data_IF_160012678018
#
_entry.id   IF_160012678018
#
_cell.length_a   1.000
_cell.length_b   1.000
_cell.length_c   1.000
_cell.angle_alpha   90.00
_cell.angle_beta   90.00
_cell.angle_gamma   90.00
#
_symmetry.space_group_name_H-M   'P 1'
#
loop_
_entity.id
_entity.type
_entity.pdbx_description
1 polymer ?
#
# COMPACT_ATOMS: atom_id res chain seq x y z
N UNK A 1 -25.73 29.71 -14.78
CA UNK A 1 -24.88 30.68 -15.23
C UNK A 1 -25.00 31.11 -16.89
N UNK A 2 -25.20 32.37 -17.20
CA UNK A 2 -25.34 33.19 -18.27
C UNK A 2 -24.12 33.36 -19.30
N UNK A 3 -24.34 32.71 -20.67
CA UNK A 3 -23.31 32.72 -21.77
C UNK A 3 -22.41 33.95 -22.02
N UNK A 4 -22.48 35.08 -21.34
CA UNK A 4 -21.59 35.76 -21.39
C UNK A 4 -20.94 35.80 -19.92
N UNK A 5 -20.95 34.75 -18.75
CA UNK A 5 -20.47 34.02 -17.87
C UNK A 5 -19.55 33.24 -18.02
N UNK A 6 -19.63 32.04 -18.67
CA UNK A 6 -19.07 31.39 -19.95
C UNK A 6 -18.29 31.91 -20.32
N UNK A 7 -18.28 32.51 -21.74
CA UNK A 7 -17.32 33.21 -22.37
C UNK A 7 -16.27 33.60 -21.44
N UNK A 8 -16.70 34.27 -20.02
CA UNK A 8 -15.93 35.28 -19.11
C UNK A 8 -15.14 33.93 -18.87
N UNK A 9 -15.29 32.76 -18.51
CA UNK A 9 -14.17 32.07 -17.95
C UNK A 9 -13.00 31.39 -18.64
N UNK A 10 -14.16 31.36 -20.28
CA UNK A 10 -13.05 30.54 -21.51
C UNK A 10 -11.97 31.56 -21.52
N UNK A 11 -12.48 33.14 -21.56
CA UNK A 11 -11.05 34.01 -21.96
C UNK A 11 -10.22 34.23 -20.79
N UNK A 12 -10.02 33.36 -19.74
CA UNK A 12 -9.04 32.93 -18.74
C UNK A 12 -8.29 31.77 -18.92
N UNK A 13 -8.41 30.76 -19.96
CA UNK A 13 -7.93 29.71 -19.71
C UNK A 13 -6.79 29.80 -20.80
N UNK A 14 -5.62 29.44 -20.01
CA UNK A 14 -3.88 29.66 -20.86
C UNK A 14 -4.01 28.13 -21.16
N UNK A 15 -3.29 27.91 -22.45
CA UNK A 15 -2.92 26.78 -23.32
C UNK A 15 -2.73 25.57 -22.16
N UNK A 16 -1.34 26.14 -21.02
CA UNK A 16 -1.27 25.43 -20.39
C UNK A 16 -2.14 24.58 -19.12
N UNK A 17 -3.36 25.33 -18.97
CA UNK A 17 -4.21 24.92 -18.17
C UNK A 17 -5.03 24.38 -18.62
N UNK A 18 -4.90 23.76 -19.84
CA UNK A 18 -5.13 22.60 -20.67
C UNK A 18 -4.83 21.12 -20.76
N UNK A 19 -3.35 21.44 -20.42
CA UNK A 19 -2.33 20.32 -20.13
C UNK A 19 -2.64 19.43 -19.04
N UNK A 20 -2.45 18.07 -19.17
CA UNK A 20 -2.72 17.57 -17.68
C UNK A 20 -1.57 17.56 -17.23
N UNK A 21 -2.21 17.90 -15.64
CA UNK A 21 -0.94 18.16 -14.60
C UNK A 21 -1.13 16.81 -13.92
N UNK A 22 0.07 15.98 -14.23
CA UNK A 22 0.70 14.50 -13.77
C UNK A 22 0.41 14.99 -12.40
N UNK A 23 -0.28 14.19 -11.78
CA UNK A 23 -0.51 13.96 -9.81
C UNK A 23 0.86 14.00 -9.46
N UNK A 24 1.20 14.75 -8.28
CA UNK A 24 2.61 15.03 -7.91
C UNK A 24 2.90 13.49 -6.64
N UNK A 25 3.97 12.90 -7.32
CA UNK A 25 4.03 11.37 -6.70
C UNK A 25 5.35 11.36 -5.76
N UNK A 26 5.84 12.44 -6.00
CA UNK A 26 6.96 12.92 -4.94
C UNK A 26 7.01 13.90 -3.62
N UNK A 27 7.05 14.21 -2.48
CA UNK A 27 6.83 14.25 -0.95
C UNK A 27 7.36 15.94 -1.47
N UNK A 28 6.31 16.36 -0.98
CA UNK A 28 6.79 18.17 -1.40
C UNK A 28 7.56 18.88 -0.79
N UNK A 29 8.54 18.22 0.41
CA UNK A 29 9.68 19.03 0.99
C UNK A 29 10.76 18.50 0.51
N UNK A 30 11.29 17.65 0.17
CA UNK A 30 12.33 16.45 -0.07
C UNK A 30 12.09 15.99 -1.44
N UNK A 31 11.50 16.49 -2.18
CA UNK A 31 11.55 15.97 -3.94
C UNK A 31 11.87 14.50 -4.15
N UNK A 32 11.37 13.58 -2.93
CA UNK A 32 11.64 12.07 -3.23
C UNK A 32 10.96 11.70 -3.46
N UNK A 33 10.81 10.89 -4.63
CA UNK A 33 9.07 9.77 -4.43
C UNK A 33 9.01 8.31 -3.87
N UNK A 34 8.35 8.40 -3.02
CA UNK A 34 8.21 6.56 -2.34
C UNK A 34 9.67 5.67 -2.74
N UNK A 35 9.44 5.30 -3.57
CA UNK A 35 10.62 4.29 -3.99
C UNK A 35 11.93 4.97 -3.83
N UNK A 36 12.52 5.99 -4.13
CA UNK A 36 13.60 6.82 -3.62
C UNK A 36 13.70 6.74 -2.48
N UNK A 37 13.33 6.88 -1.52
CA UNK A 37 13.17 6.12 -0.15
C UNK A 37 13.45 4.91 0.36
N UNK A 38 12.77 4.26 -0.19
CA UNK A 38 12.67 2.69 -0.16
C UNK A 38 14.16 2.51 -1.04
N UNK A 39 14.72 2.86 -1.53
CA UNK A 39 16.50 2.62 -1.78
C UNK A 39 17.41 3.08 -1.08
N UNK A 40 16.48 4.06 -0.57
CA UNK A 40 17.92 4.69 0.95
C UNK A 40 17.68 3.94 2.05
N UNK A 41 16.22 3.38 2.02
CA UNK A 41 16.16 2.13 3.22
C UNK A 41 17.14 1.07 2.99
N UNK A 42 16.88 0.62 2.10
CA UNK A 42 17.23 -0.76 0.98
C UNK A 42 18.99 -0.47 1.66
N UNK A 43 19.57 0.47 1.11
CA UNK A 43 21.00 1.07 1.88
C UNK A 43 21.78 1.19 3.15
N UNK A 44 20.46 1.81 4.18
CA UNK A 44 21.10 2.13 5.24
C UNK A 44 20.97 0.82 5.67
N UNK A 45 19.90 -0.17 5.92
CA UNK A 45 19.36 -1.24 6.52
C UNK A 45 19.82 -2.47 6.12
N UNK A 46 20.91 -2.37 4.73
CA UNK A 46 21.83 -3.47 4.39
C UNK A 46 20.95 -4.86 3.97
N UNK A 47 19.47 -4.20 3.18
CA UNK A 47 18.56 -4.97 2.67
C UNK A 47 18.79 -5.34 1.17
N UNK A 48 19.40 -6.32 1.22
CA UNK A 48 19.94 -7.05 -0.22
C UNK A 48 18.26 -7.35 -1.47
N UNK A 49 18.98 -7.27 -2.51
CA UNK A 49 18.11 -7.73 -3.71
C UNK A 49 17.30 -8.70 -3.86
N UNK A 50 18.19 -9.62 -3.23
CA UNK A 50 17.78 -11.09 -3.11
C UNK A 50 17.01 -11.56 -2.10
N UNK A 51 16.48 -10.45 -0.94
CA UNK A 51 16.24 -10.66 0.40
C UNK A 51 14.60 -9.83 -0.30
N UNK A 52 14.21 -8.33 -0.62
CA UNK A 52 13.33 -7.81 -1.10
C UNK A 52 12.82 -9.05 -2.58
N UNK A 53 13.86 -9.68 -3.54
CA UNK A 53 11.97 -10.22 -4.19
C UNK A 53 11.83 -11.56 -3.96
N UNK A 54 12.70 -12.23 -2.59
CA UNK A 54 12.62 -13.43 -2.12
C UNK A 54 11.14 -13.25 -1.12
N UNK A 55 11.05 -11.75 -0.43
CA UNK A 55 9.94 -11.46 0.38
C UNK A 55 8.67 -11.66 -0.70
N UNK A 56 8.77 -10.12 -1.79
CA UNK A 56 7.38 -10.21 -2.81
C UNK A 56 7.45 -11.58 -3.65
N UNK A 57 8.35 -12.17 -4.15
CA UNK A 57 7.52 -13.65 -4.28
C UNK A 57 6.41 -14.56 -3.36
N UNK A 58 7.02 -14.58 -2.57
CA UNK A 58 6.17 -15.14 -1.14
C UNK A 58 5.01 -14.60 -0.96
N UNK A 59 4.93 -13.44 -1.58
CA UNK A 59 3.44 -12.46 -0.81
C UNK A 59 2.62 -12.58 -1.79
N UNK A 60 3.16 -12.92 -3.50
CA UNK A 60 2.46 -13.20 -4.76
C UNK A 60 2.07 -14.88 -4.20
N UNK A 61 2.75 -15.68 -4.09
CA UNK A 61 2.33 -16.67 -3.47
C UNK A 61 1.38 -17.33 -3.08
N UNK A 62 1.20 -16.71 -1.69
CA UNK A 62 0.52 -16.73 -0.78
C UNK A 62 -0.77 -16.16 -1.19
N UNK A 63 -0.68 -15.27 -1.93
CA UNK A 63 -1.84 -14.56 -2.43
C UNK A 63 -2.54 -15.42 -3.18
N UNK A 64 -1.84 -15.72 -4.13
CA UNK A 64 -2.44 -16.90 -5.22
C UNK A 64 -2.77 -17.61 -4.78
N UNK A 65 -2.31 -18.28 -3.75
CA UNK A 65 -3.03 -19.77 -2.95
C UNK A 65 -4.53 -19.38 -2.10
N UNK A 66 -3.92 -18.40 -2.18
CA UNK A 66 -5.22 -17.86 -1.01
C UNK A 66 -6.60 -17.76 -1.51
N UNK A 67 -6.42 -17.00 -3.39
CA UNK A 67 -7.51 -17.26 -4.16
C UNK A 67 -7.76 -18.29 -4.69
N UNK A 68 -6.93 -19.55 -4.50
CA UNK A 68 -7.43 -20.52 -4.90
C UNK A 68 -8.20 -21.42 -4.00
N UNK A 69 -7.78 -21.59 -2.32
CA UNK A 69 -8.13 -21.65 -1.87
C UNK A 69 -9.82 -21.44 -1.32
N UNK A 70 -10.05 -20.65 -1.98
CA UNK A 70 -11.46 -19.47 -1.69
C UNK A 70 -11.16 -18.89 -0.46
N UNK A 71 -10.75 -18.47 -0.17
CA UNK A 71 -10.60 -17.81 1.50
C UNK A 71 -10.51 -15.55 1.23
N UNK A 72 -10.53 -15.76 0.14
CA UNK A 72 -11.12 -14.33 -0.40
C UNK A 72 -12.18 -14.21 -0.78
N UNK A 73 -13.33 -15.54 -0.85
CA UNK A 73 -14.70 -15.03 -1.60
C UNK A 73 -15.59 -14.59 -1.12
N UNK A 74 -15.39 -14.67 0.63
CA UNK A 74 -16.20 -13.80 1.38
C UNK A 74 -16.20 -12.33 1.35
N UNK A 75 -14.50 -11.93 1.27
CA UNK A 75 -14.71 -10.44 1.73
C UNK A 75 -14.57 -9.79 0.64
N UNK A 76 -14.20 -10.16 -0.72
CA UNK A 76 -14.29 -9.62 -2.07
C UNK A 76 -15.53 -9.54 -2.90
N UNK A 77 -16.37 -8.68 -3.26
CA UNK A 77 -17.60 -8.76 -3.98
C UNK A 77 -17.11 -7.99 -5.32
N UNK A 78 -17.74 -9.01 -5.79
CA UNK A 78 -17.98 -8.52 -7.56
C UNK A 78 -18.06 -7.40 -8.18
N UNK A 79 -17.34 -6.62 -8.85
CA UNK A 79 -17.45 -4.59 -9.21
C UNK A 79 -17.61 -4.80 -11.03
N UNK A 80 -18.79 -4.03 -10.76
CA UNK A 80 -19.71 -3.70 -12.20
C UNK A 80 -18.94 -2.10 -12.44
N UNK A 81 -17.66 -2.19 -13.03
CA UNK A 81 -17.11 -0.85 -13.38
C UNK A 81 -17.86 -0.30 -14.98
N UNK A 82 -18.18 0.36 -14.98
CA UNK A 82 -18.30 1.43 -16.62
C UNK A 82 -17.05 2.09 -16.79
N UNK A 83 -16.95 1.89 -18.29
CA UNK A 83 -17.81 1.29 -19.38
C UNK A 83 -17.26 -0.37 -19.37
N UNK A 84 -16.64 -1.47 -18.51
CA UNK A 84 -16.53 -2.58 -19.03
C UNK A 84 -17.67 -3.67 -18.71
N UNK A 85 -17.61 -4.45 -19.56
CA UNK A 85 -18.22 -5.63 -20.00
C UNK A 85 -18.71 -6.47 -19.16
N UNK A 86 -17.00 -6.80 -18.59
CA UNK A 86 -17.08 -8.05 -17.79
C UNK A 86 -17.12 -7.44 -16.50
N UNK A 87 -17.20 -8.59 -15.27
CA UNK A 87 -17.52 -8.40 -14.02
C UNK A 87 -15.86 -7.92 -13.54
N UNK A 88 -15.28 -7.31 -12.28
CA UNK A 88 -13.99 -7.97 -11.98
C UNK A 88 -14.17 -8.56 -10.98
N UNK A 89 -13.74 -9.95 -10.54
CA UNK A 89 -14.41 -10.88 -9.41
C UNK A 89 -13.28 -11.10 -8.43
N UNK A 90 -11.75 -11.20 -9.46
CA UNK A 90 -10.62 -11.02 -8.50
C UNK A 90 -9.47 -10.02 -8.83
N UNK A 91 -8.49 -9.83 -8.00
CA UNK A 91 -6.98 -9.15 -8.42
C UNK A 91 -6.17 -9.29 -9.27
N UNK A 92 -6.45 -8.67 -10.20
CA UNK A 92 -5.15 -9.09 -11.05
C UNK A 92 -3.68 -8.36 -11.54
N UNK A 93 -3.66 -7.96 -9.99
CA UNK A 93 -2.14 -8.02 -10.02
C UNK A 93 -1.21 -8.89 -9.18
N UNK A 94 -1.59 -10.22 -8.71
CA UNK A 94 -1.34 -11.31 -8.41
C UNK A 94 -0.36 -12.23 -9.40
N UNK A 95 0.75 -12.57 -9.06
CA UNK A 95 1.71 -13.12 -10.29
C UNK A 95 2.23 -14.30 -9.63
N UNK A 96 0.90 -15.36 -9.31
CA UNK A 96 1.26 -16.55 -8.71
C UNK A 96 2.24 -17.52 -9.39
N UNK A 97 2.70 -17.36 -10.79
CA UNK A 97 3.45 -18.03 -11.57
C UNK A 97 4.55 -17.35 -12.11
N UNK A 98 5.13 -16.87 -11.18
CA UNK A 98 6.25 -16.06 -11.73
C UNK A 98 7.52 -16.82 -10.70
N UNK A 99 8.76 -16.93 -11.30
CA UNK A 99 10.03 -17.56 -10.47
C UNK A 99 10.61 -16.14 -9.55
N UNK A 100 11.95 -16.63 -8.74
CA UNK A 100 12.72 -16.22 -8.99
C UNK A 100 13.60 -15.50 -9.70
N UNK A 101 13.85 -16.23 -10.62
CA UNK A 101 14.59 -16.12 -11.72
C UNK A 101 14.19 -14.81 -12.25
N UNK A 102 12.72 -14.81 -13.22
CA UNK A 102 12.31 -13.79 -13.17
C UNK A 102 12.26 -12.26 -12.80
N UNK A 103 12.48 -12.17 -11.19
CA UNK A 103 12.54 -11.20 -10.47
C UNK A 103 14.12 -10.66 -10.45
N UNK A 104 14.94 -12.09 -10.54
CA UNK A 104 16.34 -11.29 -10.79
C UNK A 104 16.61 -10.33 -12.51
N UNK A 105 15.65 -10.77 -12.97
CA UNK A 105 15.90 -10.36 -14.64
C UNK A 105 15.85 -8.38 -14.69
N UNK A 106 15.00 -8.40 -13.68
CA UNK A 106 14.46 -6.50 -14.19
C UNK A 106 15.07 -5.56 -13.05
N UNK A 107 15.45 -4.66 -13.87
CA UNK A 107 16.18 -3.65 -13.90
C UNK A 107 15.19 -2.97 -12.60
N UNK A 108 16.56 -2.18 -11.53
CA UNK A 108 16.09 -1.10 -10.70
C UNK A 108 14.89 0.07 -11.50
N UNK A 109 14.29 0.23 -10.95
CA UNK A 109 12.79 1.40 -11.28
C UNK A 109 13.82 2.98 -11.15
N UNK A 110 14.21 2.78 -9.83
CA UNK A 110 14.35 4.61 -9.25
C UNK A 110 16.09 5.08 -8.91
N UNK A 111 16.91 4.18 -8.43
CA UNK A 111 19.07 4.00 -8.77
C UNK A 111 18.75 2.92 -9.78
N UNK A 112 18.88 3.63 -11.27
CA UNK A 112 19.41 2.55 -12.32
C UNK A 112 20.47 2.09 -12.49
N UNK A 113 21.14 2.74 -11.45
CA UNK A 113 22.89 2.13 -11.41
C UNK A 113 23.59 0.92 -9.93
N UNK A 114 22.68 1.91 -9.08
CA UNK A 114 23.07 1.18 -7.63
C UNK A 114 21.74 0.42 -7.34
N UNK A 115 20.84 0.69 -7.71
CA UNK A 115 19.27 0.23 -6.51
C UNK A 115 19.01 -1.26 -6.90
N UNK A 116 18.30 -1.30 -6.19
CA UNK A 116 17.59 -2.60 -5.34
C UNK A 116 16.39 -2.99 -5.64
N UNK A 117 15.60 -1.75 -5.45
CA UNK A 117 14.23 -1.68 -6.23
C UNK A 117 13.70 -1.49 -7.20
N UNK A 118 13.22 -2.61 -7.65
CA UNK A 118 12.31 -3.16 -9.09
C UNK A 118 10.65 -2.87 -9.28
N UNK A 119 10.26 -3.17 -9.76
CA UNK A 119 8.98 -3.31 -10.58
C UNK A 119 8.08 -4.59 -9.56
N UNK A 120 9.05 -5.59 -9.63
CA UNK A 120 8.35 -6.69 -8.73
C UNK A 120 8.86 -6.96 -7.68
N UNK A 121 8.98 -6.31 -6.78
CA UNK A 121 9.41 -6.11 -5.38
C UNK A 121 8.90 -5.01 -5.03
N UNK A 122 7.66 -4.24 -5.62
CA UNK A 122 7.30 -2.55 -5.65
C UNK A 122 5.66 -3.20 -5.49
N UNK A 123 4.84 -2.65 -4.90
CA UNK A 123 3.61 -2.53 -5.05
C UNK A 123 3.33 -1.54 -6.56
N UNK A 124 2.71 -2.02 -7.38
CA UNK A 124 1.72 -0.95 -8.56
C UNK A 124 0.65 0.02 -7.74
N UNK A 125 0.35 1.47 -8.55
CA UNK A 125 -0.53 2.10 -7.98
C UNK A 125 -1.65 1.45 -8.46
N UNK A 126 -3.01 1.09 -7.79
CA UNK A 126 -4.07 0.06 -8.07
C UNK A 126 -4.74 1.24 -6.92
N UNK A 127 -6.72 1.07 -8.16
CA UNK A 127 -7.46 1.40 -7.63
C UNK A 127 -8.26 0.44 -6.44
N UNK A 128 -9.08 0.47 -5.73
CA UNK A 128 -9.67 -0.29 -4.90
C UNK A 128 -10.51 0.48 -3.99
N UNK A 129 -11.44 -0.26 -3.28
CA UNK A 129 -12.18 0.28 -2.09
C UNK A 129 -12.57 -0.95 -1.21
N UNK A 130 -12.86 -0.42 0.06
CA UNK A 130 -12.66 -1.21 1.27
C UNK A 130 -13.61 -0.49 2.32
N UNK A 131 -14.43 -1.60 3.07
CA UNK A 131 -15.61 -0.79 3.97
C UNK A 131 -15.86 -1.92 5.31
N UNK A 132 -15.66 -1.17 6.46
CA UNK A 132 -15.68 -1.77 7.50
C UNK A 132 -17.09 -0.78 8.32
N UNK A 133 -17.49 -1.44 9.51
CA UNK A 133 -18.88 -1.27 9.96
C UNK A 133 -17.98 -0.88 11.91
N UNK A 134 -18.03 0.51 12.04
CA UNK A 134 -17.85 0.22 13.61
C UNK A 134 -18.98 1.11 14.15
N UNK A 135 -18.73 0.30 15.61
CA UNK A 135 -20.04 0.32 16.51
C UNK A 135 -19.58 -0.34 18.20
N UNK A 136 -20.06 0.24 18.74
CA UNK A 136 -19.81 0.43 20.24
C UNK A 136 -20.37 -1.14 20.27
N UNK A 137 -19.67 -2.74 21.38
CA UNK A 137 -20.31 -3.53 22.11
C UNK A 137 -21.85 -3.57 22.32
N UNK A 138 -22.04 -2.92 22.88
CA UNK A 138 -23.48 -2.35 23.19
C UNK A 138 -24.28 -2.26 21.96
N UNK A 139 -24.27 -1.64 21.19
CA UNK A 139 -24.96 -1.50 20.11
C UNK A 139 -24.97 -2.70 19.34
N UNK A 140 -23.64 -3.87 19.15
CA UNK A 140 -23.81 -4.90 18.42
C UNK A 140 -24.62 -6.02 18.70
N UNK A 141 -24.68 -6.10 20.33
CA UNK A 141 -25.41 -7.02 20.92
C UNK A 141 -26.97 -6.37 20.31
N UNK A 142 -27.80 -5.09 20.90
CA UNK A 142 -29.00 -4.74 20.71
C UNK A 142 -28.98 -4.92 19.16
N UNK A 143 -28.09 -5.17 18.12
CA UNK A 143 -28.99 -5.54 16.89
C UNK A 143 -28.58 -6.86 16.50
N UNK A 144 -28.13 -7.85 17.48
CA UNK A 144 -28.04 -9.18 17.13
C UNK A 144 -26.93 -9.46 16.25
N UNK A 145 -25.79 -8.75 16.26
CA UNK A 145 -24.87 -9.09 15.34
C UNK A 145 -23.22 -9.41 16.23
N UNK A 146 -22.71 -10.11 15.51
CA UNK A 146 -21.81 -10.81 16.30
C UNK A 146 -20.51 -9.70 15.81
N UNK A 147 -19.60 -9.39 16.86
CA UNK A 147 -18.15 -8.48 16.12
C UNK A 147 -17.07 -9.44 15.18
N UNK A 148 -16.82 -9.23 14.62
CA UNK A 148 -15.59 -10.28 13.91
C UNK A 148 -14.24 -9.65 14.64
N UNK A 149 -14.09 -8.48 15.60
CA UNK A 149 -13.13 -8.54 16.21
C UNK A 149 -13.52 -6.95 17.39
N UNK A 150 -12.04 -6.83 17.79
CA UNK A 150 -12.78 -5.82 18.24
C UNK A 150 -11.13 -4.49 18.75
N UNK A 151 -11.63 -3.40 18.41
CA UNK A 151 -10.09 -2.32 18.39
C UNK A 151 -10.01 -1.95 19.52
N UNK A 152 -8.41 -2.43 19.90
CA UNK A 152 -8.07 -2.72 21.47
C UNK A 152 -7.03 -1.24 21.73
N UNK A 153 -6.51 -1.08 21.16
CA UNK A 153 -5.07 0.17 20.62
C UNK A 153 -4.82 0.75 19.49
N UNK A 154 -4.68 1.91 19.22
CA UNK A 154 -4.15 2.70 18.40
C UNK A 154 -3.19 4.02 18.63
N UNK A 155 -2.21 4.20 17.45
CA UNK A 155 -1.52 4.76 17.51
C UNK A 155 -0.87 5.84 16.23
N UNK A 156 -0.84 7.03 16.08
CA UNK A 156 -0.29 8.25 15.07
C UNK A 156 0.79 8.05 15.49
N UNK A 157 1.83 8.16 14.43
CA UNK A 157 3.56 9.17 14.35
C UNK A 157 3.49 9.94 13.67
N UNK A 158 4.55 10.90 14.32
CA UNK A 158 4.60 11.91 12.85
C UNK A 158 6.29 11.44 12.74
N UNK A 159 7.37 11.12 11.48
CA UNK A 159 8.59 10.47 11.52
C UNK A 159 9.31 11.90 10.79
N UNK A 160 10.35 11.76 10.79
CA UNK A 160 11.16 12.91 10.00
C UNK A 160 11.07 12.50 8.42
N UNK A 161 10.41 13.02 7.39
CA UNK A 161 10.14 12.66 6.40
C UNK A 161 11.61 12.25 5.42
N UNK A 162 12.99 13.21 5.89
CA UNK A 162 14.33 13.40 5.31
C UNK A 162 14.58 11.98 5.37
N UNK A 163 14.51 11.56 6.44
CA UNK A 163 15.52 10.15 6.71
C UNK A 163 15.16 8.83 6.77
N UNK A 164 13.44 8.88 7.46
CA UNK A 164 12.59 7.98 7.78
C UNK A 164 11.42 7.45 7.28
N UNK A 165 10.71 8.10 6.04
CA UNK A 165 9.85 8.47 5.81
C UNK A 165 8.60 7.54 5.55
N UNK A 166 9.06 5.84 5.16
CA UNK A 166 8.84 4.82 5.24
C UNK A 166 8.65 3.91 6.22
N UNK A 167 9.23 4.39 7.89
CA UNK A 167 9.51 3.71 9.07
C UNK A 167 8.58 3.88 9.95
N UNK A 168 7.27 4.36 9.69
CA UNK A 168 6.05 4.58 10.32
C UNK A 168 5.64 3.94 11.23
N UNK A 169 5.33 2.22 10.88
CA UNK A 169 5.32 0.75 11.25
C UNK A 169 6.14 0.84 12.30
N UNK A 170 7.44 1.07 12.23
CA UNK A 170 8.46 0.74 13.70
C UNK A 170 8.22 2.07 14.38
N UNK A 171 7.31 3.34 14.51
CA UNK A 171 7.50 3.76 15.52
C UNK A 171 5.71 3.61 15.91
N UNK A 172 4.68 3.29 15.27
CA UNK A 172 3.76 3.25 16.34
C UNK A 172 3.18 2.31 16.34
N UNK A 173 3.69 0.80 16.00
CA UNK A 173 3.26 -0.57 16.64
C UNK A 173 4.02 -0.51 18.06
N UNK A 174 4.74 -0.13 18.83
CA UNK A 174 5.60 -0.24 20.04
C UNK A 174 4.36 0.89 20.68
N UNK A 175 4.21 1.90 20.36
CA UNK A 175 3.08 3.15 20.89
C UNK A 175 1.73 2.51 21.00
N UNK A 176 1.34 1.74 20.27
CA UNK A 176 0.28 0.89 20.11
C UNK A 176 -0.32 -0.12 21.17
N UNK A 177 0.76 -1.14 20.85
CA UNK A 177 1.42 -1.88 21.66
C UNK A 177 1.22 -1.28 23.71
N UNK A 178 2.33 -0.14 23.87
CA UNK A 178 2.22 0.42 24.95
C UNK A 178 0.62 0.63 25.78
N UNK A 179 -0.12 1.42 25.03
CA UNK A 179 -1.18 1.72 25.10
C UNK A 179 -2.40 0.57 25.18
N UNK A 180 -2.01 -0.90 24.66
CA UNK A 180 -2.89 -1.65 25.01
C UNK A 180 -2.19 -2.89 26.25
N UNK A 181 -1.38 -2.19 26.58
CA UNK A 181 -1.13 -3.34 27.47
C UNK A 181 -0.04 -4.49 27.32
N UNK A 182 0.40 -4.65 25.73
CA UNK A 182 0.68 -5.93 25.32
C UNK A 182 2.37 -5.49 24.87
N UNK A 183 2.90 -6.61 24.34
CA UNK A 183 4.31 -6.88 24.08
C UNK A 183 4.01 -6.97 22.67
N UNK A 184 5.05 -7.34 21.59
CA UNK A 184 5.10 -8.27 20.20
C UNK A 184 5.27 -9.01 20.62
N UNK A 185 5.88 -10.02 21.47
CA UNK A 185 5.64 -11.74 21.42
C UNK A 185 3.70 -11.87 22.20
N UNK A 186 3.27 -11.04 22.21
CA UNK A 186 1.52 -11.39 22.74
C UNK A 186 0.91 -10.93 21.22
N UNK A 187 1.41 -10.72 20.02
CA UNK A 187 0.87 -10.76 18.67
C UNK A 187 0.89 -11.86 17.70
N UNK A 188 -0.55 -12.67 17.34
CA UNK A 188 0.32 -13.60 16.70
C UNK A 188 -0.23 -13.36 15.06
N UNK A 189 -0.39 -12.37 14.75
CA UNK A 189 -0.27 -11.61 13.19
C UNK A 189 0.04 -10.26 13.49
N UNK A 190 0.54 -10.28 12.09
CA UNK A 190 1.07 -8.64 11.78
C UNK A 190 0.75 -8.62 10.26
N UNK A 191 -0.04 -7.60 10.41
CA UNK A 191 -0.06 -7.35 9.04
C UNK A 191 0.10 -6.21 8.05
N UNK A 192 0.86 -5.75 7.17
CA UNK A 192 1.89 -4.53 6.80
C UNK A 192 1.68 -4.42 5.45
N UNK A 193 1.27 -3.15 5.10
CA UNK A 193 1.09 -2.67 3.79
C UNK A 193 2.86 -3.06 3.38
N UNK A 194 2.72 -3.96 2.23
CA UNK A 194 3.89 -4.33 1.40
C UNK A 194 4.40 -2.87 0.85
N UNK A 195 4.49 -1.92 0.53
CA UNK A 195 5.06 -1.24 -0.21
C UNK A 195 5.81 -1.47 -1.37
N UNK A 196 6.72 -1.22 -0.73
CA UNK A 196 7.86 -2.08 -1.31
C UNK A 196 8.52 -2.61 -0.30
N UNK A 197 9.54 -3.59 -0.50
CA UNK A 197 9.72 -4.97 -0.05
C UNK A 197 11.01 -4.70 0.88
N UNK A 198 11.55 -3.71 0.28
CA UNK A 198 12.40 -2.95 1.40
C UNK A 198 12.25 -2.35 2.48
N UNK A 199 11.45 -1.36 2.11
CA UNK A 199 10.69 -1.03 3.28
C UNK A 199 9.82 -2.06 4.21
N UNK A 200 9.00 -2.98 3.83
CA UNK A 200 9.07 -4.00 4.79
C UNK A 200 9.69 -4.52 6.03
N UNK A 201 10.93 -4.95 5.09
CA UNK A 201 12.26 -5.82 5.83
C UNK A 201 13.01 -4.47 6.41
N UNK A 202 13.07 -3.45 6.58
CA UNK A 202 13.32 -2.20 7.01
C UNK A 202 12.56 -2.24 8.46
N UNK A 203 11.35 -2.49 8.56
CA UNK A 203 10.21 -2.26 9.59
C UNK A 203 10.53 -3.36 10.42
N UNK A 204 10.71 -4.97 9.79
CA UNK A 204 10.97 -5.84 10.49
C UNK A 204 12.24 -5.79 11.49
N UNK A 205 13.23 -5.73 10.75
CA UNK A 205 14.47 -4.99 11.88
C UNK A 205 14.53 -4.77 12.84
#
# INVERSE_FOLDING_TARGET
RTMSQRLKLFSRLRLRDLMPVPPAVAEYSTGLRMGDTAEQMAKTYGITREQQDALAHRSHQRAAQAWSEGKLKEEVMTAFIPPYKQPLVEDNNIRGNSSLADYAKLRPAFDRKHGTVTAANSTPLTDGAAAVILMTESRAKELGLVPLGYLRSYAFTAIDVWQDMLLGPAWSTPLALERAGLTMGDLTLIDMHEAFAAQTLANIQ
#
